data_IF_440114871531
#
_entry.id   IF_440114871531
#
_cell.length_a   1.000
_cell.length_b   1.000
_cell.length_c   1.000
_cell.angle_alpha   90.00
_cell.angle_beta   90.00
_cell.angle_gamma   90.00
#
_symmetry.space_group_name_H-M   'P 1'
#
loop_
_entity.id
_entity.type
_entity.pdbx_description
1 polymer ?
#
# COMPACT_ATOMS: atom_id res chain seq x y z
N UNK A 1 8.50 13.41 -14.98
CA UNK A 1 8.72 13.06 -13.57
C UNK A 1 8.54 11.46 -13.59
N UNK A 2 9.78 10.90 -12.57
CA UNK A 2 9.40 9.46 -12.09
C UNK A 2 8.44 9.06 -11.33
N UNK A 3 7.67 8.19 -11.32
CA UNK A 3 6.62 7.41 -10.72
C UNK A 3 7.36 6.19 -9.83
N UNK A 4 6.82 6.18 -8.55
CA UNK A 4 7.32 5.47 -7.16
C UNK A 4 6.15 5.19 -6.44
N UNK A 5 5.99 3.28 -6.28
CA UNK A 5 4.36 2.82 -5.81
C UNK A 5 5.41 2.11 -4.65
N UNK A 6 4.73 2.12 -3.46
CA UNK A 6 4.52 1.82 -2.22
C UNK A 6 3.27 0.61 -2.31
N UNK A 7 3.30 -0.65 -2.30
CA UNK A 7 2.25 -0.90 -1.41
C UNK A 7 1.90 -1.16 -0.22
N UNK A 8 0.56 -1.99 0.24
CA UNK A 8 0.21 -2.38 0.90
C UNK A 8 1.20 -3.05 2.33
N UNK A 9 0.60 -3.42 3.00
CA UNK A 9 1.19 -4.58 3.82
C UNK A 9 1.16 -6.43 3.44
N UNK A 10 2.26 -6.75 3.08
CA UNK A 10 2.16 -7.88 2.62
C UNK A 10 2.45 -7.40 1.02
N UNK A 11 2.28 -6.41 0.26
CA UNK A 11 2.44 -6.33 -1.03
C UNK A 11 3.98 -6.82 -1.62
N UNK A 12 3.91 -7.45 -2.50
CA UNK A 12 5.45 -7.61 -3.26
C UNK A 12 5.55 -7.02 -4.46
N UNK A 13 6.54 -6.95 -5.97
CA UNK A 13 6.21 -6.60 -6.82
C UNK A 13 5.37 -7.40 -7.57
N UNK A 14 5.25 -8.68 -7.31
CA UNK A 14 3.95 -9.29 -8.86
C UNK A 14 2.53 -8.93 -8.29
N UNK A 15 2.19 -8.22 -6.69
CA UNK A 15 0.91 -8.25 -6.85
C UNK A 15 0.44 -7.07 -7.35
N UNK A 16 1.61 -5.97 -7.83
CA UNK A 16 1.33 -4.81 -8.37
C UNK A 16 1.83 -4.56 -9.62
N UNK A 17 2.31 -5.93 -10.44
CA UNK A 17 2.94 -5.51 -12.08
C UNK A 17 2.20 -5.61 -12.85
N UNK A 18 1.23 -5.98 -12.54
CA UNK A 18 -0.06 -5.94 -13.36
C UNK A 18 -0.63 -4.55 -13.68
N UNK A 19 -1.07 -4.02 -12.81
CA UNK A 19 -1.24 -2.79 -12.52
C UNK A 19 -0.60 -1.56 -13.01
N UNK A 20 0.95 -1.86 -12.95
CA UNK A 20 2.04 -0.93 -12.99
C UNK A 20 2.24 -0.90 -13.89
N UNK A 21 2.00 -2.12 -14.87
CA UNK A 21 2.40 -1.86 -16.36
C UNK A 21 1.40 -1.22 -17.31
N UNK A 22 -0.08 -1.22 -16.61
CA UNK A 22 -1.36 -0.58 -17.36
C UNK A 22 -0.88 0.88 -17.37
N UNK A 23 -0.29 1.70 -16.75
CA UNK A 23 0.63 2.77 -16.59
C UNK A 23 1.09 3.54 -17.60
N UNK A 24 0.85 5.03 -18.05
CA UNK A 24 1.51 5.31 -19.20
C UNK A 24 2.44 5.59 -19.24
N UNK A 25 3.26 5.00 -18.16
CA UNK A 25 4.82 5.63 -18.05
C UNK A 25 5.15 4.70 -17.18
N UNK A 26 6.74 3.91 -17.27
CA UNK A 26 7.01 3.64 -16.20
C UNK A 26 7.40 3.99 -14.70
N UNK A 27 6.54 2.53 -13.71
CA UNK A 27 6.45 3.02 -12.18
C UNK A 27 7.69 2.38 -11.64
N UNK A 28 8.37 2.42 -10.12
CA UNK A 28 9.04 1.81 -10.34
C UNK A 28 8.69 0.98 -8.30
N UNK A 29 8.46 0.14 -8.39
CA UNK A 29 7.98 -0.48 -6.64
C UNK A 29 8.96 -0.71 -5.98
N UNK A 30 8.63 0.21 -4.54
CA UNK A 30 9.35 0.42 -3.63
C UNK A 30 8.59 -0.84 -2.11
N UNK A 31 9.62 -1.37 -1.66
CA UNK A 31 9.26 -2.46 -0.66
C UNK A 31 10.01 -1.89 0.57
N UNK A 32 8.87 -0.89 1.52
CA UNK A 32 9.60 -0.44 3.01
C UNK A 32 9.80 -1.52 3.71
N UNK A 33 8.96 -3.21 3.57
CA UNK A 33 8.56 -4.06 4.65
C UNK A 33 10.00 -5.28 4.75
N UNK A 34 11.35 -4.72 3.95
CA UNK A 34 11.87 -5.18 4.03
C UNK A 34 13.23 -4.76 4.69
N UNK A 35 12.81 -3.48 5.27
CA UNK A 35 13.63 -2.63 6.44
C UNK A 35 13.26 -2.88 7.58
N UNK A 36 14.52 -2.86 8.17
CA UNK A 36 13.64 -2.36 10.23
C UNK A 36 14.03 -0.26 10.15
N UNK A 37 12.97 0.33 9.70
CA UNK A 37 12.44 1.45 10.05
C UNK A 37 12.06 1.88 11.12
N UNK A 38 13.04 2.41 12.13
CA UNK A 38 12.59 2.33 13.37
C UNK A 38 11.98 4.05 13.49
N UNK A 39 12.24 5.17 12.90
CA UNK A 39 11.83 6.38 12.98
C UNK A 39 12.06 6.90 11.61
N UNK A 40 11.77 8.15 11.40
CA UNK A 40 11.31 8.78 10.54
C UNK A 40 12.62 9.47 9.79
N UNK A 41 13.54 9.41 10.27
CA UNK A 41 14.87 9.76 9.93
C UNK A 41 15.28 8.70 9.12
N UNK A 42 15.02 7.29 9.37
CA UNK A 42 15.59 6.41 8.59
C UNK A 42 14.79 6.44 7.69
N UNK A 43 13.20 6.83 7.45
CA UNK A 43 12.34 6.03 6.60
C UNK A 43 12.40 7.28 5.71
N UNK A 44 12.75 8.53 5.57
CA UNK A 44 13.57 9.21 5.16
C UNK A 44 14.55 9.16 4.21
N UNK A 45 15.25 8.53 5.00
CA UNK A 45 16.44 7.97 4.36
C UNK A 45 16.74 7.16 3.26
N UNK A 46 16.07 5.87 3.84
CA UNK A 46 15.72 4.85 2.76
C UNK A 46 14.78 5.26 1.47
N UNK A 47 14.20 6.13 1.49
CA UNK A 47 13.30 6.95 0.29
C UNK A 47 14.69 7.59 -0.78
N UNK A 48 14.85 8.75 0.23
CA UNK A 48 15.74 9.26 -0.49
C UNK A 48 17.27 8.36 -1.79
N UNK A 49 17.50 7.03 -0.65
CA UNK A 49 18.27 6.62 -1.13
C UNK A 49 17.66 5.55 -2.90
N UNK A 50 16.33 5.61 -2.71
CA UNK A 50 15.71 4.79 -3.65
C UNK A 50 15.32 5.79 -4.57
N UNK A 51 15.19 7.14 -4.22
CA UNK A 51 15.31 8.03 -5.37
C UNK A 51 16.22 8.90 -5.93
N UNK A 52 17.20 8.47 -5.68
CA UNK A 52 18.70 9.31 -6.50
C UNK A 52 18.80 10.00 -7.43
N UNK A 53 18.73 11.20 -7.07
CA UNK A 53 18.80 12.66 -8.14
C UNK A 53 17.70 12.34 -8.65
N UNK A 54 16.63 12.61 -8.17
CA UNK A 54 15.49 13.10 -8.59
C UNK A 54 14.79 14.06 -8.17
N UNK A 55 14.69 15.25 -8.75
CA UNK A 55 14.07 16.58 -8.65
C UNK A 55 12.86 16.47 -8.62
N UNK A 56 11.65 16.19 -8.73
CA UNK A 56 9.74 15.91 -9.22
C UNK A 56 9.69 14.20 -9.47
N UNK A 57 8.97 13.86 -8.66
CA UNK A 57 8.31 12.85 -8.57
C UNK A 57 7.01 12.95 -8.22
N UNK A 58 6.45 11.22 -8.88
CA UNK A 58 4.87 11.68 -8.30
C UNK A 58 5.21 10.04 -7.41
N UNK A 59 4.35 10.08 -6.22
CA UNK A 59 4.18 8.72 -4.88
C UNK A 59 3.43 8.45 -5.26
N UNK A 60 3.25 7.30 -5.56
CA UNK A 60 1.62 6.23 -5.23
C UNK A 60 1.70 5.43 -3.87
N UNK A 61 0.70 5.46 -3.19
CA UNK A 61 0.43 4.70 -1.84
C UNK A 61 -0.86 3.80 -1.98
N UNK A 62 -0.47 2.64 -0.97
CA UNK A 62 -1.72 1.85 -1.08
C UNK A 62 -1.85 1.51 0.17
N UNK A 63 -3.20 1.26 0.89
CA UNK A 63 -3.38 0.95 2.40
C UNK A 63 -2.26 1.21 3.29
N UNK A 64 -1.58 1.07 3.98
CA UNK A 64 -0.28 0.82 4.99
C UNK A 64 1.04 2.21 3.57
N UNK A 65 0.98 1.70 2.95
CA UNK A 65 1.82 2.57 2.01
C UNK A 65 1.35 3.65 1.58
N UNK A 66 0.28 3.87 1.90
CA UNK A 66 -0.86 5.17 1.20
C UNK A 66 -0.51 6.30 2.96
N UNK A 67 -0.29 5.59 3.65
CA UNK A 67 0.43 6.27 5.06
C UNK A 67 1.72 7.03 5.17
N UNK A 68 2.68 5.85 4.36
CA UNK A 68 3.88 6.23 4.46
C UNK A 68 4.03 7.21 3.30
N UNK A 69 3.32 7.24 2.05
CA UNK A 69 3.67 7.79 1.14
C UNK A 69 3.12 9.41 1.15
N UNK A 70 1.99 9.26 2.03
CA UNK A 70 1.63 10.90 2.71
C UNK A 70 2.60 11.87 3.27
N UNK A 71 3.29 10.73 4.62
CA UNK A 71 4.34 11.31 4.84
C UNK A 71 5.66 12.01 4.34
N UNK A 72 5.99 10.81 3.66
CA UNK A 72 6.65 11.19 2.84
C UNK A 72 6.67 12.51 1.60
N UNK A 73 5.99 12.59 0.99
CA UNK A 73 4.65 13.54 0.32
C UNK A 73 4.82 14.92 1.46
N UNK A 74 5.07 14.79 2.31
CA UNK A 74 4.78 16.01 3.35
C UNK A 74 5.85 16.44 3.41
N UNK A 75 7.12 16.02 3.72
CA UNK A 75 8.39 16.07 3.79
C UNK A 75 9.20 16.39 2.90
N UNK A 76 9.43 16.01 1.94
CA UNK A 76 10.43 16.00 0.51
C UNK A 76 9.57 16.74 -0.67
N UNK A 77 10.22 18.11 -0.27
CA UNK A 77 9.80 18.39 -1.82
C UNK A 77 10.08 18.09 -3.00
N UNK A 78 10.99 17.08 -3.23
CA UNK A 78 11.13 16.25 -4.45
C UNK A 78 9.49 15.50 -4.98
N UNK A 79 8.37 15.35 -4.09
CA UNK A 79 7.22 14.45 -4.26
C UNK A 79 6.41 15.96 -4.74
N UNK A 80 6.08 15.84 -6.56
CA UNK A 80 5.22 17.06 -6.42
C UNK A 80 3.65 16.82 -7.15
N UNK A 81 3.43 15.36 -7.26
CA UNK A 81 2.04 14.85 -7.15
C UNK A 81 1.93 13.04 -6.38
N UNK A 82 0.90 13.01 -6.01
CA UNK A 82 0.55 12.38 -4.59
C UNK A 82 -1.11 11.54 -5.26
N UNK A 83 -0.71 10.18 -5.05
CA UNK A 83 -1.77 9.10 -5.25
C UNK A 83 -2.32 8.27 -4.25
N UNK A 84 -3.24 8.05 -3.56
CA UNK A 84 -3.42 7.56 -2.30
C UNK A 84 -4.65 6.54 -2.75
N UNK A 85 -4.29 5.41 -3.00
CA UNK A 85 -5.34 4.35 -3.20
C UNK A 85 -5.76 3.28 -1.69
N UNK A 86 -6.71 3.66 -1.29
CA UNK A 86 -7.15 3.19 -0.18
C UNK A 86 -6.64 3.10 1.28
N UNK A 87 -5.59 4.82 1.30
CA UNK A 87 -4.99 4.47 2.32
C UNK A 87 -4.20 5.92 2.82
N UNK A 88 -3.72 6.64 3.71
CA UNK A 88 -3.14 7.57 3.78
C UNK A 88 -4.09 8.59 4.21
N UNK A 89 -5.03 8.18 4.88
CA UNK A 89 -6.18 9.02 5.57
C UNK A 89 -6.89 8.64 6.65
N UNK A 90 -6.43 7.87 7.51
CA UNK A 90 -6.82 6.94 8.85
C UNK A 90 -5.92 7.88 9.84
N UNK A 91 -6.34 8.45 11.03
CA UNK A 91 -5.99 8.54 12.28
C UNK A 91 -6.79 7.10 12.95
N UNK A 92 -5.68 6.26 12.82
CA UNK A 92 -5.43 5.39 13.97
C UNK A 92 -5.39 5.08 15.06
N UNK A 93 -5.08 6.22 15.88
CA UNK A 93 -5.17 6.13 17.16
C UNK A 93 -6.75 6.46 17.77
N UNK A 94 -7.08 7.05 16.71
CA UNK A 94 -8.66 6.66 17.08
C UNK A 94 -9.49 5.89 16.94
N UNK A 95 -9.36 4.73 16.11
CA UNK A 95 -9.65 3.70 15.45
C UNK A 95 -9.22 2.47 16.33
N UNK A 96 -7.64 1.97 16.78
CA UNK A 96 -7.21 0.81 17.17
C UNK A 96 -6.04 1.35 18.37
N UNK A 97 -6.42 0.89 19.47
CA UNK A 97 -4.72 0.98 19.98
C UNK A 97 -3.55 0.36 19.81
N UNK A 98 -2.74 0.78 19.36
CA UNK A 98 -1.29 0.29 19.18
C UNK A 98 -0.83 -1.07 19.21
N UNK A 99 -1.53 -1.17 20.86
CA UNK A 99 -0.83 -2.75 20.98
C UNK A 99 -1.47 -3.92 20.72
N UNK A 100 -2.67 -3.44 20.75
CA UNK A 100 -3.99 -4.38 19.80
C UNK A 100 -3.47 -4.71 18.46
N UNK A 101 -3.45 -3.37 17.88
CA UNK A 101 -2.80 -3.51 16.06
C UNK A 101 -1.66 -5.05 16.07
N UNK A 102 -0.75 -4.43 17.02
CA UNK A 102 0.49 -5.21 16.87
C UNK A 102 0.08 -6.89 17.00
N UNK A 103 -0.66 -7.00 18.30
CA UNK A 103 -0.92 -8.00 18.50
C UNK A 103 -1.93 -8.99 17.66
N UNK A 104 -2.83 -8.14 17.01
CA UNK A 104 -3.58 -8.36 15.66
C UNK A 104 -2.53 -9.03 14.74
N UNK A 105 -1.85 -8.04 13.94
CA UNK A 105 -0.63 -8.33 13.12
C UNK A 105 -0.08 -9.69 12.83
N UNK A 106 0.95 -9.49 14.63
CA UNK A 106 1.67 -10.79 14.96
C UNK A 106 0.86 -12.20 14.78
N UNK A 107 -0.72 -12.44 15.29
CA UNK A 107 -1.22 -13.47 15.70
C UNK A 107 -1.81 -13.69 13.98
N UNK A 108 -1.78 -12.76 13.15
CA UNK A 108 -2.21 -13.30 11.59
C UNK A 108 -1.19 -13.51 10.96
N UNK A 109 -0.24 -12.93 11.38
CA UNK A 109 1.51 -13.42 10.58
C UNK A 109 1.60 -14.88 10.94
N UNK A 110 1.27 -15.11 12.40
CA UNK A 110 2.12 -17.00 12.89
C UNK A 110 0.73 -17.51 12.39
N UNK A 111 -0.49 -17.21 12.26
CA UNK A 111 -1.82 -17.66 11.72
C UNK A 111 -1.44 -18.29 10.25
N UNK A 112 -0.87 -17.51 9.57
CA UNK A 112 -1.15 -17.99 7.90
C UNK A 112 -0.02 -19.05 7.21
N UNK A 113 -0.20 -19.88 7.35
CA UNK A 113 0.80 -21.12 7.14
C UNK A 113 -0.21 -22.44 6.29
N UNK A 114 0.50 -22.56 5.06
CA UNK A 114 -0.18 -23.82 4.63
C UNK A 114 0.92 -25.38 4.51
N UNK A 115 0.33 -26.34 4.59
CA UNK A 115 0.61 -27.90 3.97
C UNK A 115 0.97 -27.70 2.38
N UNK A 116 0.70 -27.41 1.80
CA UNK A 116 0.82 -27.53 -0.02
C UNK A 116 0.56 -25.87 -0.22
N UNK A 117 1.23 -25.63 -1.26
CA UNK A 117 1.31 -23.93 -1.83
C UNK A 117 0.15 -23.67 -3.23
N UNK A 118 0.60 -25.16 -3.82
CA UNK A 118 -0.47 -25.72 -4.88
C UNK A 118 -1.78 -25.80 -4.95
N UNK A 119 -2.13 -26.14 -3.52
CA UNK A 119 -3.54 -26.11 -2.97
C UNK A 119 -4.17 -24.51 -2.56
N UNK A 120 -3.26 -23.88 -1.81
CA UNK A 120 -3.33 -22.37 -1.68
C UNK A 120 -3.55 -21.86 -3.04
N UNK A 121 -2.72 -21.75 -3.88
CA UNK A 121 -2.94 -21.23 -4.91
C UNK A 121 -3.92 -21.42 -5.69
N UNK A 122 -4.42 -22.58 -5.94
CA UNK A 122 -5.45 -22.80 -6.82
C UNK A 122 -7.21 -22.33 -6.15
N UNK A 123 -7.15 -22.37 -4.88
CA UNK A 123 -8.00 -21.86 -4.05
C UNK A 123 -8.10 -20.56 -3.91
N UNK A 124 -7.27 -19.38 -4.34
CA UNK A 124 -7.04 -18.17 -4.61
C UNK A 124 -7.51 -17.17 -5.49
N UNK A 125 -7.13 -18.50 -7.06
CA UNK A 125 -7.35 -18.26 -8.19
C UNK A 125 -8.99 -18.32 -8.17
N UNK A 126 -9.08 -19.26 -7.38
CA UNK A 126 -10.93 -20.04 -7.55
C UNK A 126 -11.80 -18.32 -7.17
N UNK A 127 -11.46 -17.92 -6.21
CA UNK A 127 -11.84 -16.38 -5.15
C UNK A 127 -11.73 -15.29 -6.17
N UNK A 128 -10.65 -15.37 -6.71
CA UNK A 128 -10.22 -14.31 -7.17
C UNK A 128 -10.79 -13.71 -8.51
N UNK A 129 -11.29 -12.09 -8.33
CA UNK A 129 -12.01 -11.73 -9.28
C UNK A 129 -11.18 -11.60 -10.38
N UNK A 130 -9.63 -10.81 -9.98
CA UNK A 130 -8.25 -11.23 -11.50
C UNK A 130 -7.38 -11.88 -11.13
N UNK A 131 -6.91 -12.62 -12.34
CA UNK A 131 -5.93 -13.87 -11.73
C UNK A 131 -4.79 -13.76 -13.11
N UNK A 132 -3.78 -13.69 -13.15
CA UNK A 132 -2.84 -13.50 -14.01
C UNK A 132 -1.49 -14.62 -13.49
N UNK A 133 -0.45 -14.58 -14.06
CA UNK A 133 0.84 -15.26 -14.10
C UNK A 133 1.62 -14.65 -12.84
N UNK A 134 1.42 -12.87 -13.19
CA UNK A 134 1.93 -12.36 -11.63
C UNK A 134 1.39 -12.28 -10.16
N UNK A 135 -0.08 -12.32 -10.74
CA UNK A 135 -0.63 -12.69 -9.13
C UNK A 135 -0.56 -14.08 -8.53
N UNK A 136 -0.44 -15.09 -9.50
CA UNK A 136 0.29 -16.47 -9.00
C UNK A 136 1.81 -16.34 -8.26
N UNK A 137 2.84 -15.89 -8.96
CA UNK A 137 3.66 -15.63 -8.54
C UNK A 137 3.79 -14.82 -7.35
N UNK A 138 3.00 -14.00 -7.24
CA UNK A 138 2.93 -13.02 -5.95
C UNK A 138 2.60 -13.54 -4.57
N UNK A 139 2.07 -14.88 -5.36
CA UNK A 139 1.74 -15.94 -3.63
C UNK A 139 2.44 -17.04 -3.28
N UNK A 140 3.48 -17.16 -4.54
CA UNK A 140 4.83 -17.78 -4.13
C UNK A 140 5.62 -17.32 -3.50
N UNK A 141 6.22 -15.94 -4.31
CA UNK A 141 6.69 -15.13 -3.44
C UNK A 141 6.35 -14.99 -2.08
N UNK A 142 5.12 -14.79 -1.63
CA UNK A 142 4.65 -14.18 -0.46
C UNK A 142 5.34 -15.94 0.17
N UNK A 143 5.27 -16.67 0.33
CA UNK A 143 5.64 -18.00 1.26
C UNK A 143 7.38 -18.52 1.06
N UNK A 144 7.53 -18.98 2.06
CA UNK A 144 8.95 -19.74 2.15
C UNK A 144 8.38 -21.10 2.67
N UNK A 145 9.50 -22.25 2.39
CA UNK A 145 9.24 -23.30 3.08
C UNK A 145 10.10 -23.35 4.33
N UNK A 146 9.39 -23.75 5.32
CA UNK A 146 10.09 -23.96 6.76
C UNK A 146 10.06 -25.70 7.16
N UNK A 147 11.15 -26.22 6.85
CA UNK A 147 11.54 -27.18 6.91
C UNK A 147 11.45 -28.01 8.61
N UNK A 148 11.69 -27.37 9.61
CA UNK A 148 11.14 -27.57 10.79
C UNK A 148 10.01 -28.06 11.31
N UNK A 149 8.91 -27.11 10.85
CA UNK A 149 7.59 -27.58 10.87
C UNK A 149 7.03 -28.24 9.57
N UNK A 150 7.60 -28.19 8.87
CA UNK A 150 6.83 -29.42 7.59
C UNK A 150 5.89 -28.57 6.69
N UNK A 151 6.02 -26.73 6.74
CA UNK A 151 4.81 -25.82 6.22
C UNK A 151 5.48 -25.37 5.44
N UNK A 152 4.30 -24.43 4.70
CA UNK A 152 4.80 -22.79 4.08
C UNK A 152 4.30 -22.15 4.99
N UNK A 153 5.36 -20.96 5.46
CA UNK A 153 4.88 -19.65 6.47
C UNK A 153 5.26 -18.50 5.28
N UNK A 154 4.53 -17.56 5.81
CA UNK A 154 4.46 -16.14 5.01
C UNK A 154 6.21 -15.86 5.00
N UNK A 155 6.45 -15.15 4.18
CA UNK A 155 7.79 -14.80 3.67
C UNK A 155 8.22 -13.41 4.49
N UNK A 156 7.49 -13.24 5.64
CA UNK A 156 7.58 -11.52 6.50
C UNK A 156 8.33 -11.93 7.58
N UNK A 157 9.19 -10.31 7.92
CA UNK A 157 9.83 -10.59 9.19
C UNK A 157 9.01 -9.46 10.17
N UNK A 158 8.54 -10.11 11.11
CA UNK A 158 7.37 -9.34 12.16
C UNK A 158 8.01 -8.46 12.15
N UNK A 159 9.37 -8.22 13.11
CA UNK A 159 9.92 -6.92 13.55
C UNK A 159 10.17 -6.04 12.76
N UNK A 160 10.15 -5.91 11.00
CA UNK A 160 10.10 -4.79 9.90
C UNK A 160 9.06 -4.50 10.18
N UNK A 161 7.91 -5.18 10.46
CA UNK A 161 6.44 -5.10 10.18
C UNK A 161 6.22 -4.45 11.60
N UNK A 162 6.46 -4.77 12.97
CA UNK A 162 5.92 -3.99 14.12
C UNK A 162 6.91 -2.56 14.20
N UNK A 163 7.81 -2.59 13.66
CA UNK A 163 8.74 -0.80 13.15
C UNK A 163 8.04 -0.04 13.01
N UNK A 164 7.22 -0.74 11.52
CA UNK A 164 6.42 0.63 10.39
C UNK A 164 5.18 0.74 11.03
N UNK A 165 4.80 -0.10 11.95
CA UNK A 165 3.07 -0.21 12.28
C UNK A 165 3.45 0.72 13.81
N UNK A 166 4.40 0.82 14.11
CA UNK A 166 5.11 1.85 15.46
C UNK A 166 5.13 3.67 14.66
N UNK A 167 6.06 3.08 13.37
CA UNK A 167 6.45 4.18 12.38
C UNK A 167 5.38 5.26 12.19
N UNK A 168 4.15 4.59 11.67
CA UNK A 168 3.27 4.93 11.09
C UNK A 168 2.53 5.69 12.09
N UNK A 169 2.12 5.64 13.30
CA UNK A 169 1.42 6.01 14.14
C UNK A 169 2.31 7.57 14.66
N UNK A 170 3.53 7.56 14.48
CA UNK A 170 4.17 8.83 14.39
C UNK A 170 4.23 9.68 13.64
N UNK A 171 4.24 9.30 12.20
CA UNK A 171 3.80 10.00 10.87
C UNK A 171 2.70 10.68 10.39
N UNK A 172 1.90 10.86 11.56
CA UNK A 172 0.60 11.06 10.53
C UNK A 172 0.14 12.91 11.06
N UNK A 173 1.81 13.57 11.50
CA UNK A 173 1.27 15.15 11.30
C UNK A 173 2.27 15.30 10.21
N UNK A 174 1.39 16.42 9.05
CA UNK A 174 1.86 16.58 8.02
C UNK A 174 2.31 18.12 8.00
N UNK A 175 3.72 18.07 7.68
CA UNK A 175 4.29 19.68 7.61
C UNK A 175 3.85 20.50 5.97
N UNK A 176 3.58 19.65 5.02
CA UNK A 176 3.00 20.31 4.40
C UNK A 176 2.24 19.76 3.70
N UNK A 177 0.64 20.41 2.26
CA UNK A 177 0.13 19.18 1.29
C UNK A 177 1.07 19.61 0.27
N UNK A 178 0.30 18.77 -0.51
CA UNK A 178 0.64 18.62 -2.04
C UNK A 178 -0.73 18.56 -2.57
N UNK A 179 -0.33 19.58 -3.24
CA UNK A 179 -1.62 20.70 -4.18
C UNK A 179 -2.21 19.11 -5.39
N UNK A 180 -1.38 18.85 -5.88
CA UNK A 180 -1.67 17.39 -6.93
C UNK A 180 -2.05 16.03 -6.51
N UNK A 181 -3.16 15.92 -5.33
CA UNK A 181 -3.32 14.82 -4.80
C UNK A 181 -4.83 13.81 -5.38
N UNK A 182 -4.54 12.68 -5.97
CA UNK A 182 -5.45 11.93 -6.16
C UNK A 182 -5.65 11.09 -5.18
N UNK A 183 -6.91 10.98 -4.54
CA UNK A 183 -7.29 10.17 -3.72
C UNK A 183 -8.43 8.88 -4.15
N UNK A 184 -8.27 7.79 -4.67
CA UNK A 184 -9.29 6.62 -4.91
C UNK A 184 -9.09 5.55 -3.56
N UNK A 185 -10.62 5.79 -3.20
CA UNK A 185 -11.24 4.86 -2.43
C UNK A 185 -12.64 4.45 -2.49
N UNK A 186 -12.67 3.65 -1.68
CA UNK A 186 -14.05 2.66 -1.43
C UNK A 186 -15.12 3.28 -1.08
N UNK A 187 -16.36 3.30 -1.47
CA UNK A 187 -17.82 3.32 -0.33
C UNK A 187 -18.27 2.22 0.36
N UNK A 188 -17.77 2.15 0.98
CA UNK A 188 -18.51 1.44 2.29
C UNK A 188 -19.55 1.34 2.65
N UNK A 189 -20.89 0.89 1.92
CA UNK A 189 -22.22 0.88 2.52
C UNK A 189 -22.60 0.35 3.78
N UNK A 190 -22.84 0.88 4.61
CA UNK A 190 -23.08 0.24 5.83
C UNK A 190 -22.12 -0.27 6.89
N UNK A 191 -20.57 -0.04 6.53
CA UNK A 191 -19.30 -0.62 7.39
C UNK A 191 -18.82 0.51 8.39
N UNK A 192 -18.46 0.30 9.25
CA UNK A 192 -17.76 1.47 10.19
C UNK A 192 -17.76 2.83 9.75
N UNK A 193 -18.44 3.69 10.86
CA UNK A 193 -18.78 4.85 11.43
C UNK A 193 -17.41 5.48 10.95
N UNK A 194 -16.55 5.11 11.49
CA UNK A 194 -14.91 5.97 11.59
C UNK A 194 -14.80 6.31 10.17
N UNK A 195 -14.86 4.96 9.43
CA UNK A 195 -14.62 5.45 7.73
C UNK A 195 -14.92 6.79 7.29
N UNK A 196 -16.31 6.68 7.43
CA UNK A 196 -17.19 7.80 7.23
C UNK A 196 -16.99 8.97 7.62
N UNK A 197 -16.05 9.33 9.26
CA UNK A 197 -16.10 10.51 9.24
C UNK A 197 -14.60 10.71 8.57
N UNK A 198 -13.46 10.06 8.89
CA UNK A 198 -11.95 10.05 8.41
C UNK A 198 -12.44 10.24 7.09
N UNK A 199 -13.22 10.09 6.30
CA UNK A 199 -13.67 10.53 4.60
C UNK A 199 -14.30 12.36 4.59
N UNK A 200 -14.85 12.42 5.79
CA UNK A 200 -15.08 13.84 5.24
C UNK A 200 -14.43 14.93 6.10
N UNK A 201 -12.93 14.22 6.72
CA UNK A 201 -12.00 14.92 7.35
C UNK A 201 -10.89 15.13 6.17
N UNK A 202 -11.26 14.52 4.65
CA UNK A 202 -10.45 14.86 3.88
C UNK A 202 -9.98 16.26 3.04
N UNK A 203 -8.68 16.75 3.10
CA UNK A 203 -8.82 18.02 2.25
C UNK A 203 -9.49 18.39 1.14
N UNK A 204 -10.07 19.38 1.29
CA UNK A 204 -10.59 20.13 -0.22
C UNK A 204 -10.38 19.99 -0.91
N UNK A 205 -8.79 19.87 -1.25
CA UNK A 205 -7.96 20.27 -2.78
C UNK A 205 -7.32 18.60 -3.13
N UNK A 206 -7.95 17.65 -2.53
CA UNK A 206 -8.14 16.38 -2.89
C UNK A 206 -8.82 16.06 -4.02
N UNK A 207 -8.43 15.63 -5.51
CA UNK A 207 -9.30 15.12 -6.27
C UNK A 207 -9.90 13.62 -6.07
N UNK A 208 -10.79 13.53 -5.75
CA UNK A 208 -10.99 12.18 -4.94
C UNK A 208 -12.10 11.04 -5.85
N UNK A 209 -11.61 10.25 -5.98
CA UNK A 209 -12.79 8.91 -6.64
C UNK A 209 -12.90 8.25 -5.99
N UNK A 210 -14.44 7.78 -5.62
CA UNK A 210 -14.84 7.08 -4.61
C UNK A 210 -15.49 5.74 -5.77
N UNK A 211 -15.19 4.37 -5.17
CA UNK A 211 -15.32 3.24 -6.23
C UNK A 211 -16.72 2.17 -5.29
N UNK A 212 -17.57 1.49 -6.22
CA UNK A 212 -18.55 0.68 -6.11
C UNK A 212 -18.19 -0.73 -6.28
N UNK A 213 -18.20 -1.29 -5.06
CA UNK A 213 -18.18 -2.80 -5.68
C UNK A 213 -16.46 -3.53 -6.12
N UNK A 214 -15.22 -3.01 -4.87
CA UNK A 214 -13.96 -3.42 -5.16
C UNK A 214 -13.91 -3.82 -4.03
N UNK A 215 -13.08 -4.60 -3.29
CA UNK A 215 -12.43 -4.91 -2.11
C UNK A 215 -10.62 -3.68 -1.90
N UNK A 216 -10.69 -4.02 -0.64
CA UNK A 216 -9.28 -3.05 -0.52
C UNK A 216 -8.33 -3.21 -1.16
N UNK A 217 -8.05 -4.13 -2.37
CA UNK A 217 -6.92 -4.56 -2.78
C UNK A 217 -7.30 -4.16 -4.04
N UNK A 218 -7.98 -2.94 -4.47
CA UNK A 218 -8.35 -2.64 -5.23
C UNK A 218 -7.66 -2.22 -7.06
N UNK A 219 -6.28 -2.53 -6.80
CA UNK A 219 -5.28 -2.26 -7.85
C UNK A 219 -5.33 -3.94 -8.54
N UNK A 220 -5.08 -4.89 -7.37
CA UNK A 220 -5.06 -6.18 -7.96
C UNK A 220 -6.00 -6.94 -8.26
N UNK A 221 -6.98 -6.45 -7.85
CA UNK A 221 -8.65 -6.22 -8.38
C UNK A 221 -9.03 -6.05 -9.89
N UNK A 222 -8.53 -5.06 -10.08
CA UNK A 222 -9.10 -4.19 -11.26
C UNK A 222 -7.81 -3.97 -11.84
N UNK A 223 -6.24 -4.29 -12.32
CA UNK A 223 -5.46 -3.34 -12.49
C UNK A 223 -5.72 -2.74 -13.62
N UNK A 224 -6.54 -2.75 -14.85
CA UNK A 224 -6.32 -1.94 -15.87
C UNK A 224 -7.46 -0.58 -15.49
N UNK A 225 -8.43 -0.84 -14.70
CA UNK A 225 -9.62 0.38 -14.39
C UNK A 225 -8.77 0.84 -13.61
N UNK A 226 -7.69 0.39 -12.72
CA UNK A 226 -7.92 1.75 -11.47
C UNK A 226 -6.08 2.25 -12.39
N UNK A 227 -5.80 1.69 -13.37
CA UNK A 227 -4.77 2.38 -13.73
C UNK A 227 -5.20 3.81 -14.62
N UNK A 228 -6.53 3.18 -15.69
CA UNK A 228 -7.24 3.98 -16.57
C UNK A 228 -7.52 5.65 -15.27
N UNK A 229 -8.13 4.95 -14.54
CA UNK A 229 -8.51 6.51 -13.90
C UNK A 229 -7.41 7.13 -13.40
N UNK A 230 -5.96 6.61 -13.12
CA UNK A 230 -5.05 7.67 -12.43
C UNK A 230 -3.61 8.27 -14.17
N UNK A 231 -4.24 7.38 -15.26
CA UNK A 231 -3.96 8.41 -16.72
C UNK A 231 -4.57 8.93 -17.05
N UNK A 232 -5.82 8.92 -16.95
CA UNK A 232 -6.91 10.39 -16.99
C UNK A 232 -6.40 11.32 -15.93
N UNK A 233 -6.30 11.08 -14.99
CA UNK A 233 -5.79 12.47 -14.29
C UNK A 233 -4.67 12.85 -14.08
N UNK A 234 -3.83 12.24 -14.67
CA UNK A 234 -2.61 12.52 -15.11
C UNK A 234 -2.36 13.27 -16.92
N UNK A 235 -4.50 13.39 -17.56
CA UNK A 235 -3.86 13.83 -18.35
C UNK A 235 -4.85 15.39 -18.64
N UNK A 236 -5.57 15.54 -17.29
CA UNK A 236 -6.22 16.96 -16.95
C UNK A 236 -5.25 17.73 -15.83
N UNK A 237 -4.22 16.97 -15.57
CA UNK A 237 -3.67 18.21 -14.03
C UNK A 237 -2.18 18.87 -14.68
N UNK A 238 -2.71 19.80 -15.21
CA UNK A 238 -1.28 20.64 -15.61
C UNK A 238 -0.35 21.13 -14.71
#
# INVERSE_FOLDING_TARGET
>A
MKKYFIGGLRSNVYHSKDFLQELDSQVYFLNPYEEHLLDETELKSWFKNEIVDEESICLIGHSLGGDLARYLASELYEVKKLILLDGGYLDLDKILPLDTELEEAKNYIESQFVSDLALLISKEKSEATYWSENMEEAVRQSYHWNAEYNRYELAINYGNIEAILRLRRKIQAFKREVGDTLFISLRYPNEATWREEALKELPDYFDTIFLENFGHELYTEAPKEIASLINEWFSYSH
#
